data_IF_662929728362
#
_entry.id   IF_662929728362
#
_cell.length_a   1.000
_cell.length_b   1.000
_cell.length_c   1.000
_cell.angle_alpha   90.00
_cell.angle_beta   90.00
_cell.angle_gamma   90.00
#
_symmetry.space_group_name_H-M   'P 1'
#
loop_
_entity.id
_entity.type
_entity.pdbx_description
1 polymer ?
#
# COMPACT_ATOMS: atom_id res chain seq x y z
N UNK A 1 -4.84 -4.14 -33.36
CA UNK A 1 -4.94 -4.14 -31.94
C UNK A 1 -3.88 -3.67 -31.64
N UNK A 2 -3.67 -2.49 -30.42
CA UNK A 2 -2.63 -1.97 -29.87
C UNK A 2 -2.25 -2.52 -28.48
N UNK A 3 -1.00 -2.89 -28.45
CA UNK A 3 -0.46 -3.33 -26.79
C UNK A 3 0.46 -2.44 -26.40
N UNK A 4 0.37 -1.93 -25.15
CA UNK A 4 0.81 -1.67 -24.29
C UNK A 4 1.47 -1.77 -23.30
N UNK A 5 3.00 -1.89 -22.90
CA UNK A 5 3.46 -2.86 -21.46
C UNK A 5 3.87 -1.73 -20.42
N UNK A 6 3.41 -2.30 -19.73
CA UNK A 6 3.31 -1.87 -17.72
C UNK A 6 4.48 -2.28 -17.64
N UNK A 7 5.46 -1.06 -16.78
CA UNK A 7 6.98 -1.55 -16.11
C UNK A 7 7.18 -2.54 -15.35
N UNK A 8 7.66 -3.77 -15.11
CA UNK A 8 7.53 -4.80 -13.83
C UNK A 8 7.89 -3.91 -12.60
N UNK A 9 6.76 -4.04 -11.69
CA UNK A 9 7.03 -3.24 -10.65
C UNK A 9 6.00 -3.66 -9.85
N UNK A 10 6.89 -2.81 -8.01
CA UNK A 10 5.32 -3.11 -6.55
C UNK A 10 5.20 -1.71 -6.92
N UNK A 11 3.26 -1.34 -6.99
CA UNK A 11 2.71 0.14 -7.00
C UNK A 11 1.92 0.13 -5.92
N UNK A 12 1.93 1.40 -5.87
CA UNK A 12 0.32 1.35 -5.22
C UNK A 12 -0.89 1.64 -5.74
N UNK A 13 -1.90 1.80 -5.32
CA UNK A 13 -3.17 2.04 -6.51
C UNK A 13 -3.18 3.12 -7.02
N UNK A 14 -2.50 4.12 -7.02
CA UNK A 14 -2.29 5.50 -7.78
C UNK A 14 -1.41 5.17 -8.36
N UNK A 15 -0.33 5.20 -8.22
CA UNK A 15 0.47 4.88 -8.97
C UNK A 15 0.63 3.78 -9.99
N UNK A 16 0.06 2.73 -9.74
CA UNK A 16 -0.49 1.66 -10.50
C UNK A 16 -1.16 2.36 -11.97
N UNK A 17 -2.31 3.34 -11.45
CA UNK A 17 -3.71 4.32 -12.28
C UNK A 17 -2.54 4.98 -13.21
N UNK A 18 -1.62 5.39 -12.74
CA UNK A 18 -0.65 6.22 -13.80
C UNK A 18 0.64 5.68 -14.48
N UNK A 19 0.44 4.80 -13.98
CA UNK A 19 1.52 3.81 -15.18
C UNK A 19 0.66 3.07 -16.25
N UNK A 20 -0.86 2.74 -15.70
CA UNK A 20 -1.69 2.49 -16.67
C UNK A 20 -1.83 3.55 -18.03
N UNK A 21 -2.30 4.76 -17.20
CA UNK A 21 -2.48 5.75 -18.31
C UNK A 21 -1.06 6.00 -19.10
N UNK A 22 0.02 5.77 -18.32
CA UNK A 22 1.62 6.58 -19.16
C UNK A 22 1.11 5.38 -20.28
N UNK A 23 1.02 4.26 -20.25
CA UNK A 23 1.35 2.85 -21.16
C UNK A 23 0.05 3.02 -22.03
N UNK A 24 -1.07 3.73 -21.55
CA UNK A 24 -2.63 3.50 -23.05
C UNK A 24 -2.03 5.01 -23.56
N UNK A 25 -0.97 5.81 -23.39
CA UNK A 25 -0.92 6.99 -23.87
C UNK A 25 0.37 7.15 -24.89
N UNK A 26 1.37 6.15 -24.59
CA UNK A 26 2.30 5.91 -25.49
C UNK A 26 2.05 5.16 -26.90
N UNK A 27 1.21 4.61 -26.79
CA UNK A 27 0.57 3.20 -28.04
C UNK A 27 -0.81 3.99 -28.85
N UNK A 28 -1.43 4.65 -28.12
CA UNK A 28 -2.97 4.66 -28.56
C UNK A 28 -2.79 5.96 -29.39
N UNK A 29 -4.17 5.77 -29.81
CA UNK A 29 -4.18 7.03 -31.15
C UNK A 29 -4.98 8.25 -30.40
N UNK A 30 -5.70 8.06 -28.94
CA UNK A 30 -6.65 9.35 -27.83
C UNK A 30 -5.79 9.49 -26.98
N UNK A 31 -6.02 10.24 -26.39
CA UNK A 31 -5.87 10.64 -25.28
C UNK A 31 -6.58 10.58 -23.81
N UNK A 32 -5.06 9.25 -23.12
CA UNK A 32 -5.88 8.38 -21.77
C UNK A 32 -5.98 8.93 -20.81
N UNK A 33 -6.92 8.67 -19.96
CA UNK A 33 -6.99 9.29 -18.13
C UNK A 33 -7.56 8.36 -17.87
N UNK A 34 -7.06 8.01 -16.26
CA UNK A 34 -7.48 6.85 -15.74
C UNK A 34 -7.29 7.42 -14.52
N UNK A 35 -8.86 7.29 -14.01
CA UNK A 35 -9.14 7.62 -12.65
C UNK A 35 -9.64 6.32 -11.51
N UNK A 36 -8.98 6.69 -10.09
CA UNK A 36 -9.64 6.08 -8.76
C UNK A 36 -9.93 5.94 -8.50
N UNK A 37 -11.54 5.40 -7.92
CA UNK A 37 -12.67 5.58 -6.82
C UNK A 37 -11.93 4.85 -5.65
N UNK A 38 -11.46 5.76 -4.54
CA UNK A 38 -10.80 5.14 -3.58
C UNK A 38 -11.75 4.50 -2.78
N UNK A 39 -12.99 4.75 -2.20
CA UNK A 39 -14.32 4.05 -1.84
C UNK A 39 -14.08 2.37 -2.10
N UNK A 40 -14.64 2.26 -3.68
CA UNK A 40 -14.77 0.95 -4.50
C UNK A 40 -13.74 0.42 -4.72
N UNK A 41 -12.24 1.05 -4.70
CA UNK A 41 -11.18 0.78 -6.01
C UNK A 41 -11.32 0.22 -7.08
N UNK A 42 -12.23 1.25 -7.59
CA UNK A 42 -12.61 0.77 -9.19
C UNK A 42 -11.41 1.79 -10.17
N UNK A 43 -11.39 1.55 -11.12
CA UNK A 43 -10.75 2.26 -12.33
C UNK A 43 -11.22 2.40 -13.29
N UNK A 44 -11.67 4.22 -13.65
CA UNK A 44 -12.30 4.22 -15.01
C UNK A 44 -11.28 4.57 -15.96
N UNK A 45 -10.92 4.20 -16.88
CA UNK A 45 -10.49 4.83 -17.96
C UNK A 45 -11.05 5.11 -19.33
N UNK A 46 -10.88 6.70 -19.52
CA UNK A 46 -11.39 7.72 -20.17
C UNK A 46 -10.58 8.18 -21.26
N UNK A 47 -11.48 8.60 -22.49
CA UNK A 47 -10.04 9.07 -23.47
C UNK A 47 -11.35 10.34 -24.20
N UNK A 48 -10.51 10.74 -25.43
CA UNK A 48 -11.18 11.84 -26.23
C UNK A 48 -12.23 11.42 -27.24
N UNK A 49 -12.05 10.07 -27.37
CA UNK A 49 -13.24 9.43 -28.49
C UNK A 49 -13.13 8.25 -27.89
N UNK A 50 -14.20 7.03 -28.59
CA UNK A 50 -14.48 6.05 -28.47
C UNK A 50 -13.43 5.44 -28.30
N UNK A 51 -13.30 4.04 -27.72
CA UNK A 51 -11.60 2.82 -27.54
C UNK A 51 -12.67 1.76 -27.59
N UNK A 52 -12.31 0.48 -27.51
CA UNK A 52 -12.42 -0.71 -27.33
C UNK A 52 -10.94 -0.84 -26.63
N UNK A 53 -11.56 -1.86 -25.48
CA UNK A 53 -10.79 -2.85 -24.14
C UNK A 53 -11.16 -4.36 -24.85
N UNK A 54 -10.14 -4.93 -25.07
CA UNK A 54 -10.39 -6.43 -25.60
C UNK A 54 -9.96 -7.12 -24.24
N UNK A 55 -10.19 -7.21 -22.83
CA UNK A 55 -10.06 -7.76 -21.98
C UNK A 55 -10.30 -9.12 -22.35
N UNK A 56 -11.08 -9.97 -22.73
CA UNK A 56 -11.11 -11.42 -23.33
C UNK A 56 -10.80 -12.15 -24.36
N UNK A 57 -11.20 -10.93 -25.37
CA UNK A 57 -10.88 -11.28 -27.11
C UNK A 57 -9.41 -10.97 -27.18
N UNK A 58 -8.96 -10.78 -26.96
CA UNK A 58 -7.74 -9.84 -27.12
C UNK A 58 -6.40 -10.79 -26.98
N UNK A 59 -5.25 -10.77 -28.05
CA UNK A 59 -4.56 -11.66 -28.39
C UNK A 59 -3.07 -11.70 -27.32
N UNK A 60 -3.33 -10.72 -26.09
CA UNK A 60 -2.72 -10.88 -25.10
C UNK A 60 -3.27 -10.78 -24.06
N UNK A 61 -4.30 -11.52 -23.46
CA UNK A 61 -5.38 -11.62 -22.32
C UNK A 61 -4.37 -12.62 -21.33
N UNK A 62 -4.13 -13.78 -21.61
CA UNK A 62 -2.74 -14.46 -20.62
C UNK A 62 -1.86 -13.49 -20.16
N UNK A 63 -1.25 -11.94 -20.56
CA UNK A 63 -0.61 -11.91 -19.76
C UNK A 63 -0.71 -10.10 -19.51
N UNK A 64 -2.63 -10.01 -19.75
CA UNK A 64 -2.78 -8.90 -19.77
C UNK A 64 -2.96 -8.19 -18.07
N UNK A 65 -2.63 -7.07 -17.71
CA UNK A 65 -3.07 -6.12 -16.36
C UNK A 65 -4.44 -6.07 -16.22
N UNK A 66 -5.31 -6.74 -17.42
CA UNK A 66 -6.87 -6.42 -16.86
C UNK A 66 -7.60 -7.12 -15.90
N UNK A 67 -6.63 -8.08 -15.08
CA UNK A 67 -7.44 -8.59 -14.16
C UNK A 67 -6.73 -8.03 -13.02
N UNK A 68 -5.45 -7.41 -13.20
CA UNK A 68 -5.32 -6.50 -11.59
C UNK A 68 -5.84 -5.09 -11.84
N UNK A 69 -6.43 -4.81 -13.05
CA UNK A 69 -7.45 -3.66 -13.16
C UNK A 69 -8.61 -3.55 -12.65
N UNK A 70 -9.13 -5.10 -12.55
CA UNK A 70 -10.45 -5.32 -11.65
C UNK A 70 -11.31 -5.27 -13.61
N UNK A 71 -11.02 -5.57 -14.59
CA UNK A 71 -12.05 -5.61 -15.80
C UNK A 71 -11.94 -6.88 -16.39
N UNK A 72 -12.96 -7.31 -16.57
CA UNK A 72 -13.76 -9.01 -16.63
C UNK A 72 -14.14 -9.56 -17.88
N UNK A 73 -14.71 -8.08 -18.70
CA UNK A 73 -15.30 -8.52 -19.96
C UNK A 73 -14.75 -7.20 -20.93
N UNK A 74 -15.12 -7.81 -22.23
CA UNK A 74 -14.36 -6.72 -23.06
C UNK A 74 -15.32 -5.46 -22.88
N UNK A 75 -14.76 -4.42 -23.17
CA UNK A 75 -15.48 -2.73 -23.32
C UNK A 75 -15.82 -2.46 -24.98
N UNK A 76 -16.62 -2.12 -25.20
CA UNK A 76 -17.04 -1.36 -26.32
C UNK A 76 -17.70 -0.61 -26.90
N UNK A 77 -18.00 0.53 -27.67
CA UNK A 77 -18.49 1.76 -27.86
C UNK A 77 -18.74 2.99 -27.36
N UNK A 78 -17.93 2.74 -26.48
CA UNK A 78 -17.76 4.06 -25.23
C UNK A 78 -16.41 4.77 -25.14
N UNK A 79 -16.64 6.06 -24.74
CA UNK A 79 -15.15 7.28 -24.74
C UNK A 79 -14.58 7.03 -23.07
N UNK A 80 -15.71 5.82 -22.33
CA UNK A 80 -15.36 5.84 -20.45
C UNK A 80 -15.61 4.16 -20.46
N UNK A 81 -14.88 3.87 -19.44
CA UNK A 81 -15.13 2.52 -18.41
C UNK A 81 -14.69 2.46 -17.86
N UNK A 82 -15.24 2.17 -16.79
CA UNK A 82 -15.36 1.46 -15.03
C UNK A 82 -15.14 0.51 -15.50
N UNK A 83 -14.40 -0.42 -14.34
CA UNK A 83 -13.79 -2.04 -14.01
C UNK A 83 -15.04 -2.41 -13.21
N UNK A 84 -15.10 -3.39 -13.31
CA UNK A 84 -15.87 -4.49 -12.96
C UNK A 84 -16.04 -5.13 -11.36
N UNK A 85 -14.59 -4.58 -11.03
CA UNK A 85 -14.19 -5.35 -9.24
C UNK A 85 -13.14 -4.67 -8.93
N UNK A 86 -12.52 -4.57 -7.70
CA UNK A 86 -12.20 -3.77 -6.96
C UNK A 86 -10.48 -4.23 -7.16
N UNK A 87 -9.88 -3.20 -7.57
CA UNK A 87 -8.36 -3.07 -7.41
C UNK A 87 -7.68 -3.79 -6.20
N UNK A 88 -6.80 -4.13 -5.89
CA UNK A 88 -5.56 -4.29 -4.61
C UNK A 88 -6.42 -4.61 -4.05
N UNK A 89 -5.81 -4.90 -1.95
CA UNK A 89 -6.15 -5.21 -1.05
C UNK A 89 -6.08 -4.33 -0.42
N UNK A 90 -7.36 -4.12 1.25
CA UNK A 90 -7.01 -3.07 1.68
C UNK A 90 -7.21 -3.82 3.05
N UNK A 91 -6.17 -3.27 4.41
CA UNK A 91 -6.66 -4.42 5.76
C UNK A 91 -6.74 -3.41 6.76
N UNK A 92 -8.04 -3.85 7.78
CA UNK A 92 -8.33 -2.83 8.71
C UNK A 92 -7.96 -3.59 10.10
N UNK A 93 -6.89 -3.47 10.81
CA UNK A 93 -7.11 -3.47 12.48
C UNK A 93 -8.47 -3.32 13.37
N UNK A 94 -8.29 -4.24 13.51
CA UNK A 94 -9.51 -4.74 14.62
C UNK A 94 -9.49 -3.77 15.94
N UNK A 95 -8.43 -2.88 15.86
CA UNK A 95 -8.07 -1.64 17.45
C UNK A 95 -7.61 -0.76 16.42
N UNK A 96 -7.39 0.21 16.92
CA UNK A 96 -6.99 1.33 16.42
C UNK A 96 -5.39 1.32 16.90
N UNK A 97 -4.54 1.78 16.48
CA UNK A 97 -3.18 1.92 16.30
C UNK A 97 -2.57 2.05 17.73
N UNK A 98 -1.70 1.10 18.43
CA UNK A 98 -0.98 1.57 19.55
C UNK A 98 -0.09 1.92 19.20
N UNK A 99 0.91 2.59 20.26
CA UNK A 99 2.44 3.07 20.20
C UNK A 99 2.53 4.78 18.77
N UNK A 100 1.06 4.73 18.00
CA UNK A 100 1.05 5.40 16.81
C UNK A 100 1.98 7.17 17.15
N UNK A 101 3.07 6.96 16.33
CA UNK A 101 3.64 8.36 15.78
C UNK A 101 3.21 8.67 14.37
N UNK A 102 3.01 9.87 13.54
CA UNK A 102 2.76 9.92 12.17
C UNK A 102 3.69 10.56 11.63
N UNK A 103 4.01 10.34 10.70
CA UNK A 103 5.50 10.35 9.38
C UNK A 103 5.80 11.56 9.98
N UNK A 104 5.26 13.04 10.39
CA UNK A 104 6.06 14.16 10.73
C UNK A 104 6.17 14.46 11.85
N UNK A 105 6.22 13.47 13.09
CA UNK A 105 6.50 13.34 14.13
C UNK A 105 8.02 12.35 14.37
N UNK A 106 8.29 11.80 13.15
CA UNK A 106 10.44 11.17 13.49
C UNK A 106 10.60 11.57 11.76
N UNK A 107 11.59 12.18 12.52
CA UNK A 107 12.52 12.16 10.81
C UNK A 107 14.07 11.77 11.72
N UNK A 108 14.63 11.28 10.45
CA UNK A 108 15.72 10.70 10.49
C UNK A 108 16.73 11.37 9.46
N UNK A 109 17.99 11.95 9.56
CA UNK A 109 18.69 12.03 8.33
C UNK A 109 19.73 11.65 7.66
N UNK A 110 19.24 10.95 6.09
CA UNK A 110 19.70 10.10 5.51
C UNK A 110 21.29 10.26 5.37
N UNK A 111 22.14 8.93 5.66
CA UNK A 111 22.77 8.45 6.30
C UNK A 111 24.07 10.09 6.56
N UNK A 112 23.68 10.53 7.31
CA UNK A 112 24.49 11.67 8.31
C UNK A 112 25.53 10.90 8.88
N UNK A 113 26.52 11.60 8.76
CA UNK A 113 28.39 11.60 9.17
C UNK A 113 28.85 12.52 10.42
N UNK A 114 28.57 12.28 11.34
CA UNK A 114 28.80 13.73 12.36
C UNK A 114 30.17 13.67 12.67
N UNK A 115 30.79 14.50 12.25
CA UNK A 115 32.33 14.68 13.05
C UNK A 115 32.60 15.78 13.61
N UNK A 116 33.15 15.33 14.75
CA UNK A 116 33.37 16.58 15.69
C UNK A 116 34.12 16.31 16.36
N UNK A 117 35.31 17.85 16.34
CA UNK A 117 36.65 18.51 16.32
C UNK A 117 37.10 17.81 18.03
N UNK A 118 38.20 17.66 18.16
CA UNK A 118 38.71 17.54 19.98
C UNK A 118 38.27 18.45 20.30
N UNK A 119 38.04 19.65 20.57
CA UNK A 119 37.70 20.33 21.50
C UNK A 119 36.19 20.70 21.55
N UNK A 120 35.41 19.84 20.83
CA UNK A 120 33.85 20.02 20.81
C UNK A 120 33.36 21.40 20.01
N UNK A 121 33.89 22.29 19.46
CA UNK A 121 34.09 23.79 19.29
C UNK A 121 33.10 24.00 18.08
N UNK A 122 33.43 22.32 17.15
CA UNK A 122 32.79 22.48 15.72
C UNK A 122 32.66 21.28 15.75
N UNK A 123 30.97 21.15 15.33
CA UNK A 123 30.46 19.78 14.90
C UNK A 123 29.92 20.06 13.40
N UNK A 124 30.66 19.02 12.51
CA UNK A 124 30.29 19.04 11.08
C UNK A 124 29.19 17.84 10.65
N UNK A 125 27.89 18.02 10.09
CA UNK A 125 27.02 17.28 10.39
C UNK A 125 27.20 17.35 8.53
N UNK A 126 27.26 15.97 7.72
CA UNK A 126 27.35 15.75 5.94
C UNK A 126 25.76 15.32 5.87
N UNK A 127 24.67 15.69 5.86
CA UNK A 127 23.51 14.46 5.21
C UNK A 127 23.08 14.49 3.43
N UNK A 128 22.77 14.22 3.12
CA UNK A 128 22.11 13.82 1.73
C UNK A 128 20.35 13.94 1.90
N UNK A 129 19.79 14.59 2.68
CA UNK A 129 18.54 14.47 2.93
C UNK A 129 17.66 14.05 4.19
N UNK A 130 16.26 14.13 4.05
CA UNK A 130 15.22 13.88 5.40
C UNK A 130 14.66 12.34 5.38
N UNK A 131 14.52 11.32 5.98
CA UNK A 131 13.47 10.78 6.08
C UNK A 131 12.14 10.65 7.40
N UNK A 132 11.28 10.35 6.26
CA UNK A 132 10.31 10.44 7.21
C UNK A 132 9.61 9.01 8.17
N UNK A 133 9.14 9.11 9.28
CA UNK A 133 8.86 7.61 9.57
C UNK A 133 7.71 7.25 10.37
N UNK A 134 6.78 6.55 10.14
CA UNK A 134 5.45 6.35 11.00
C UNK A 134 5.68 5.15 11.55
N UNK A 135 5.50 5.12 13.68
CA UNK A 135 5.82 3.78 13.98
C UNK A 135 4.01 3.56 14.11
N UNK A 136 4.20 2.14 14.75
CA UNK A 136 2.73 1.35 15.72
C UNK A 136 3.22 0.33 15.58
N UNK A 137 1.99 -0.12 16.57
CA UNK A 137 1.64 -1.51 16.95
C UNK A 137 0.26 -2.25 16.42
N UNK A 138 0.42 -3.30 15.52
CA UNK A 138 -1.08 -3.87 15.21
C UNK A 138 -1.31 -4.30 16.47
N UNK A 139 -2.24 -4.54 17.56
CA UNK A 139 -2.38 -4.90 18.65
C UNK A 139 -4.28 -5.40 18.27
N UNK A 140 -4.16 -6.55 19.25
CA UNK A 140 -5.67 -7.08 19.41
C UNK A 140 -6.02 -7.85 18.57
N UNK A 141 -5.41 -8.06 17.38
CA UNK A 141 -5.70 -9.17 16.13
C UNK A 141 -6.18 -10.42 16.75
N UNK A 142 -7.79 -10.84 16.30
CA UNK A 142 -7.86 -11.86 16.90
C UNK A 142 -8.91 -12.57 16.06
N UNK A 143 -9.08 -13.60 16.05
CA UNK A 143 -10.77 -14.70 15.03
C UNK A 143 -11.73 -15.00 16.01
N UNK A 144 -11.80 -14.39 17.46
CA UNK A 144 -12.85 -14.22 18.42
C UNK A 144 -13.76 -13.23 17.84
N UNK A 145 -15.41 -13.65 18.02
CA UNK A 145 -16.35 -12.63 17.25
C UNK A 145 -16.95 -11.86 19.10
N UNK A 146 -18.21 -10.77 18.27
CA UNK A 146 -19.23 -10.80 19.50
C UNK A 146 -18.20 -10.32 21.02
N UNK A 147 -16.99 -9.12 20.93
CA UNK A 147 -16.20 -8.91 21.74
C UNK A 147 -16.67 -7.32 22.22
N UNK A 148 -16.98 -6.86 21.70
CA UNK A 148 -17.75 -5.69 21.83
C UNK A 148 -16.85 -4.56 22.17
N UNK A 149 -15.22 -4.29 22.32
CA UNK A 149 -13.94 -3.60 22.65
C UNK A 149 -13.71 -3.60 21.09
N UNK A 150 -13.39 -4.30 20.42
CA UNK A 150 -12.75 -4.16 19.06
C UNK A 150 -13.75 -4.43 17.70
N UNK A 151 -13.30 -4.07 16.66
CA UNK A 151 -14.26 -4.93 15.48
C UNK A 151 -14.34 -6.40 15.52
N UNK A 152 -15.13 -7.11 14.99
CA UNK A 152 -15.24 -8.66 14.67
C UNK A 152 -14.88 -8.69 13.14
N UNK A 153 -13.73 -9.51 13.19
CA UNK A 153 -13.56 -10.28 12.21
C UNK A 153 -12.63 -11.72 12.46
N UNK A 154 -13.71 -12.91 12.10
CA UNK A 154 -13.48 -13.86 12.20
C UNK A 154 -11.72 -14.61 11.44
N UNK A 155 -11.35 -13.49 10.41
CA UNK A 155 -10.05 -14.01 9.81
C UNK A 155 -8.81 -12.48 10.23
N UNK A 156 -9.59 -11.98 11.43
CA UNK A 156 -8.41 -10.98 12.06
C UNK A 156 -7.08 -11.38 11.82
N UNK A 157 -6.72 -12.71 12.67
CA UNK A 157 -5.28 -13.33 12.46
C UNK A 157 -4.51 -13.38 11.32
N UNK A 158 -5.34 -14.39 10.48
CA UNK A 158 -5.40 -14.29 9.07
C UNK A 158 -4.64 -13.59 8.06
N UNK A 159 -5.63 -12.25 8.20
CA UNK A 159 -5.66 -11.01 7.77
C UNK A 159 -4.64 -10.37 8.02
N UNK A 160 -4.41 -9.95 9.22
CA UNK A 160 -3.25 -9.56 9.61
C UNK A 160 -1.81 -10.85 8.91
N UNK A 161 -1.41 -11.40 9.31
CA UNK A 161 -0.75 -12.34 9.00
C UNK A 161 -0.47 -12.08 7.30
N UNK A 162 -1.51 -11.92 6.27
CA UNK A 162 -1.43 -11.75 4.75
C UNK A 162 -0.88 -10.39 4.28
N UNK A 163 -1.08 -9.22 5.25
CA UNK A 163 -0.70 -8.23 5.44
C UNK A 163 0.64 -7.91 5.86
N UNK A 164 1.18 -8.86 6.63
CA UNK A 164 2.63 -8.32 7.03
C UNK A 164 3.16 -9.64 6.11
N UNK A 165 2.80 -10.74 5.70
CA UNK A 165 3.48 -11.39 4.31
C UNK A 165 3.66 -10.18 2.97
N UNK A 166 2.61 -9.58 2.96
CA UNK A 166 2.79 -8.62 1.74
C UNK A 166 3.81 -7.71 1.93
N UNK A 167 3.73 -6.70 2.98
CA UNK A 167 4.88 -5.55 3.42
C UNK A 167 6.16 -6.31 3.95
N UNK A 168 6.39 -7.18 4.05
CA UNK A 168 7.69 -8.03 4.29
C UNK A 168 8.39 -8.22 2.96
N UNK A 169 7.77 -8.11 1.78
CA UNK A 169 8.60 -8.16 0.56
C UNK A 169 8.71 -6.88 -0.11
N UNK A 170 8.83 -5.57 0.89
CA UNK A 170 9.33 -5.01 0.65
C UNK A 170 8.42 -3.76 -0.50
N UNK A 171 7.49 -3.92 -0.96
CA UNK A 171 6.08 -3.15 -1.49
C UNK A 171 5.96 -2.37 -0.99
N UNK A 172 5.20 -1.56 -1.78
CA UNK A 172 4.56 0.11 -0.96
C UNK A 172 3.63 -0.20 -0.86
N UNK A 173 2.62 0.68 -0.19
CA UNK A 173 1.58 0.42 0.63
C UNK A 173 0.82 2.08 0.82
N UNK A 174 0.10 1.94 0.92
CA UNK A 174 -0.71 3.63 1.37
C UNK A 174 -1.49 3.32 2.42
N UNK A 175 -1.28 4.22 3.42
CA UNK A 175 -1.01 4.39 4.90
C UNK A 175 -2.45 5.40 4.69
N UNK A 176 -3.84 4.92 5.53
CA UNK A 176 -5.09 5.64 5.58
C UNK A 176 -5.41 5.89 6.88
N UNK A 177 -4.88 7.07 7.19
CA UNK A 177 -5.06 7.60 9.07
C UNK A 177 -6.22 7.50 9.73
N UNK A 178 -7.44 7.99 9.16
CA UNK A 178 -8.93 8.12 8.95
C UNK A 178 -9.60 7.14 8.25
N UNK A 179 -10.48 5.75 8.64
CA UNK A 179 -11.12 4.68 7.66
C UNK A 179 -12.12 5.43 7.26
N UNK A 180 -12.35 6.78 7.65
CA UNK A 180 -13.61 7.45 6.51
C UNK A 180 -13.42 8.27 5.66
N UNK A 181 -11.92 8.61 5.72
CA UNK A 181 -11.26 9.34 4.73
C UNK A 181 -10.60 8.81 3.76
N UNK A 182 -10.57 7.82 2.83
CA UNK A 182 -9.73 7.51 1.85
C UNK A 182 -8.72 8.27 0.80
N UNK A 183 -9.18 9.65 0.66
CA UNK A 183 -8.62 10.37 -0.01
C UNK A 183 -6.89 10.91 0.84
N UNK A 184 -7.12 10.75 2.37
CA UNK A 184 -5.98 11.39 2.95
C UNK A 184 -5.24 10.02 2.66
N UNK A 185 -4.38 9.41 2.27
CA UNK A 185 -2.88 8.81 2.38
C UNK A 185 -1.66 9.30 2.12
N UNK A 186 -0.34 8.08 2.61
CA UNK A 186 0.57 8.10 2.46
C UNK A 186 1.35 7.30 1.77
N UNK A 187 1.56 7.48 0.95
CA UNK A 187 2.59 6.08 0.30
C UNK A 187 3.89 5.78 1.39
N UNK A 188 4.11 4.80 1.47
CA UNK A 188 5.01 4.21 2.65
C UNK A 188 5.31 2.74 2.03
N UNK A 189 6.71 2.29 2.73
CA UNK A 189 7.29 0.91 2.93
C UNK A 189 7.82 0.66 4.27
N UNK A 190 6.94 -0.75 4.39
CA UNK A 190 7.61 -1.13 6.16
C UNK A 190 9.67 -1.08 5.61
N UNK A 191 10.11 -0.17 6.70
CA UNK A 191 11.42 -0.01 7.19
C UNK A 191 11.88 -1.30 8.06
N UNK A 192 11.30 -1.52 9.10
CA UNK A 192 11.85 -2.35 9.91
C UNK A 192 10.51 -3.09 10.72
N UNK A 193 10.54 -4.46 11.32
CA UNK A 193 9.63 -5.02 12.64
C UNK A 193 10.21 -5.36 13.46
N UNK A 194 9.93 -5.76 14.98
CA UNK A 194 10.99 -5.81 16.36
C UNK A 194 11.83 -7.31 15.70
N UNK A 195 10.89 -7.96 15.23
CA UNK A 195 12.48 -8.90 14.47
C UNK A 195 13.11 -8.71 13.73
N UNK A 196 13.13 -8.17 12.35
CA UNK A 196 13.81 -7.75 11.17
C UNK A 196 13.91 -5.76 11.03
N UNK A 197 15.10 -6.00 11.54
CA UNK A 197 16.22 -4.45 11.39
C UNK A 197 15.59 -3.71 9.51
N UNK A 198 15.82 -4.60 8.90
CA UNK A 198 15.42 -4.53 7.54
C UNK A 198 13.85 -4.67 6.98
N UNK A 199 13.33 -5.12 7.93
CA UNK A 199 11.68 -5.30 8.07
C UNK A 199 11.13 -6.63 6.76
N UNK A 200 12.29 -7.51 6.52
CA UNK A 200 12.21 -8.86 5.69
C UNK A 200 11.92 -10.00 6.38
N UNK A 201 11.34 -9.99 7.71
CA UNK A 201 10.70 -10.56 8.80
C UNK A 201 9.67 -10.21 9.54
N UNK A 202 9.02 -10.71 9.95
CA UNK A 202 8.30 -10.53 10.93
C UNK A 202 7.91 -11.76 12.42
N UNK A 203 7.01 -11.46 13.38
CA UNK A 203 6.59 -12.59 14.36
C UNK A 203 5.20 -12.24 14.65
N UNK A 204 4.04 -12.88 14.88
CA UNK A 204 2.81 -12.46 15.52
C UNK A 204 3.01 -13.04 16.95
N UNK A 205 3.14 -12.00 18.19
CA UNK A 205 3.11 -12.48 19.38
C UNK A 205 1.88 -12.51 19.96
N UNK A 206 1.77 -13.86 20.30
CA UNK A 206 -0.21 -14.02 20.98
C UNK A 206 0.75 -13.20 22.67
N UNK A 207 -0.47 -12.56 22.87
CA UNK A 207 -0.97 -12.29 24.36
C UNK A 207 -1.11 -12.79 25.51
N UNK A 208 -1.10 -13.98 25.44
CA UNK A 208 -0.98 -14.75 26.45
C UNK A 208 -0.74 -14.26 28.02
N UNK A 209 0.31 -13.71 28.02
CA UNK A 209 1.07 -13.03 29.02
C UNK A 209 0.30 -11.95 29.39
N UNK A 210 -0.85 -11.32 28.95
CA UNK A 210 -1.87 -10.57 28.99
C UNK A 210 -2.81 -10.69 29.85
N UNK A 211 -3.19 -12.45 30.01
CA UNK A 211 -4.58 -12.89 29.83
C UNK A 211 -5.26 -12.62 28.64
N UNK A 212 -5.09 -12.96 27.53
CA UNK A 212 -5.39 -12.21 26.19
C UNK A 212 -5.47 -13.96 25.20
N UNK A 213 -5.85 -14.63 25.61
CA UNK A 213 -5.38 -16.00 25.00
C UNK A 213 -6.10 -15.56 23.55
N UNK A 214 -5.48 -16.13 22.63
CA UNK A 214 -6.06 -15.99 21.28
C UNK A 214 -5.86 -14.41 20.76
N UNK A 215 -5.47 -13.76 21.23
CA UNK A 215 -4.94 -12.46 20.83
C UNK A 215 -3.56 -12.26 20.33
N UNK A 216 -3.52 -11.26 19.15
CA UNK A 216 -1.96 -11.24 18.48
C UNK A 216 -1.60 -9.98 18.25
N UNK A 217 -0.41 -9.42 18.26
CA UNK A 217 0.21 -8.27 17.97
C UNK A 217 1.63 -8.77 16.83
N UNK A 218 1.75 -7.02 16.66
CA UNK A 218 3.13 -7.20 15.50
C UNK A 218 4.32 -6.71 16.57
N UNK A 219 4.36 -5.66 17.24
CA UNK A 219 5.33 -4.92 18.37
C UNK A 219 5.34 -4.12 17.13
N UNK A 220 6.35 -2.65 17.72
CA UNK A 220 6.40 -2.12 16.97
C UNK A 220 6.99 -2.25 15.69
N UNK A 221 5.93 -1.77 14.28
CA UNK A 221 6.49 -1.53 13.33
C UNK A 221 6.80 -0.12 12.83
N UNK A 222 7.87 -0.22 12.22
CA UNK A 222 8.42 1.43 11.67
C UNK A 222 8.20 1.17 9.92
N UNK A 223 7.39 2.23 9.41
CA UNK A 223 7.08 2.99 8.01
C UNK A 223 7.61 3.78 7.53
N UNK A 224 8.24 3.96 6.25
CA UNK A 224 9.59 5.13 5.89
C UNK A 224 8.30 5.62 4.87
N UNK A 225 8.14 7.27 4.69
CA UNK A 225 7.34 7.45 3.63
C UNK A 225 8.28 7.56 2.16
N UNK A 226 7.27 7.51 1.08
CA UNK A 226 8.00 7.46 -0.17
C UNK A 226 7.87 8.29 -0.47
#
# INVERSE_FOLDING_TARGET
ELAATIDIGSYTLNDFADKIAQALNEIGDNTYSVALDRDTRLYTISADNNFDLLVTTGTQTAISAFSLMGFTSDKTGSDSYESDVASGFVYYPQAPLKSYAQFDDIEEAVQAKVNESTDGSTIEIVSFGQRNFMRCNIKYATNIINQNYIEDNATGVSDLRTFMRYVTKKRPVEFIPDRQDFDTYESCLLESTPRSKDGVGFELRELYSEGLAYYFETGDLTFRRL
#
